data_IF_548326330504
#
_entry.id   IF_548326330504
#
_cell.length_a   1.000
_cell.length_b   1.000
_cell.length_c   1.000
_cell.angle_alpha   90.00
_cell.angle_beta   90.00
_cell.angle_gamma   90.00
#
_symmetry.space_group_name_H-M   'P 1'
#
loop_
_entity.id
_entity.type
_entity.pdbx_description
1 polymer ?
#
# COMPACT_ATOMS: atom_id res chain seq x y z
N UNK A 1 0.34 1.22 -22.80
CA UNK A 1 0.08 0.83 -24.44
C UNK A 1 -0.47 2.41 -24.68
N UNK A 2 -0.18 2.90 -25.77
CA UNK A 2 -0.26 4.48 -25.86
C UNK A 2 -0.76 4.16 -27.54
N UNK A 3 -1.67 4.05 -27.72
CA UNK A 3 -2.61 3.98 -29.45
C UNK A 3 -3.63 4.45 -29.49
N UNK A 4 -4.42 5.27 -28.44
CA UNK A 4 -4.74 6.46 -28.52
C UNK A 4 -6.55 6.17 -28.45
N UNK A 5 -6.83 4.96 -28.91
CA UNK A 5 -7.73 4.35 -29.16
C UNK A 5 -8.65 3.89 -27.85
N UNK A 6 -9.70 4.84 -26.88
CA UNK A 6 -9.46 4.56 -26.01
C UNK A 6 -10.75 3.39 -26.18
N UNK A 7 -10.34 2.50 -25.07
CA UNK A 7 -11.39 1.11 -25.20
C UNK A 7 -12.55 1.92 -23.76
N UNK A 8 -13.38 1.89 -24.21
CA UNK A 8 -14.53 1.79 -23.29
C UNK A 8 -14.64 0.63 -22.07
N UNK A 9 -14.55 1.43 -20.91
CA UNK A 9 -14.68 0.35 -19.85
C UNK A 9 -15.99 -0.68 -19.99
N UNK A 10 -15.51 -1.89 -20.51
CA UNK A 10 -16.87 -2.77 -20.74
C UNK A 10 -16.79 -3.45 -22.00
N UNK A 11 -15.61 -3.22 -22.83
CA UNK A 11 -15.48 -3.85 -24.08
C UNK A 11 -14.71 -4.95 -24.64
N UNK A 12 -14.16 -5.46 -23.11
CA UNK A 12 -13.63 -6.30 -22.55
C UNK A 12 -14.66 -8.04 -22.27
N UNK A 13 -14.72 -8.89 -23.21
CA UNK A 13 -15.35 -10.02 -23.14
C UNK A 13 -15.06 -10.62 -21.50
N UNK A 14 -16.38 -10.39 -21.21
CA UNK A 14 -16.40 -11.41 -19.69
C UNK A 14 -16.00 -10.13 -18.21
N UNK A 15 -15.47 -9.06 -18.57
CA UNK A 15 -15.56 -7.70 -17.63
C UNK A 15 -16.61 -7.41 -17.04
N UNK A 16 -17.12 -7.15 -15.54
CA UNK A 16 -18.00 -6.33 -15.25
C UNK A 16 -17.67 -5.00 -15.12
N UNK A 17 -18.34 -4.33 -15.19
CA UNK A 17 -18.41 -3.10 -15.35
C UNK A 17 -17.39 -2.26 -14.09
N UNK A 18 -16.08 -1.73 -13.85
CA UNK A 18 -15.43 -1.21 -12.94
C UNK A 18 -16.17 -0.49 -11.90
N UNK A 19 -16.85 -0.02 -11.06
CA UNK A 19 -17.47 0.68 -10.28
C UNK A 19 -17.17 2.51 -10.74
N UNK A 20 -16.02 2.54 -11.16
CA UNK A 20 -16.15 3.93 -12.05
C UNK A 20 -16.67 4.49 -13.53
N UNK A 21 -17.65 3.06 -14.05
CA UNK A 21 -17.85 3.30 -15.19
C UNK A 21 -19.26 2.78 -14.77
N UNK A 22 -20.10 2.64 -14.38
CA UNK A 22 -21.41 2.64 -13.95
C UNK A 22 -22.32 3.83 -13.67
N UNK A 23 -22.82 4.31 -15.01
CA UNK A 23 -23.68 5.38 -14.89
C UNK A 23 -24.93 5.69 -14.12
N UNK A 24 -25.15 4.31 -13.29
CA UNK A 24 -25.75 4.13 -12.15
C UNK A 24 -25.41 4.44 -10.51
N UNK A 25 -23.49 4.61 -10.22
CA UNK A 25 -23.55 4.56 -9.07
C UNK A 25 -23.39 5.73 -8.79
N UNK A 26 -23.57 6.31 -7.36
CA UNK A 26 -24.02 7.46 -6.94
C UNK A 26 -22.05 8.51 -6.52
N UNK A 27 -21.38 7.75 -6.42
CA UNK A 27 -20.26 8.06 -6.24
C UNK A 27 -19.65 8.74 -8.09
N UNK A 28 -19.64 7.65 -8.67
CA UNK A 28 -19.73 7.97 -10.48
C UNK A 28 -20.48 9.29 -10.89
N UNK A 29 -21.54 9.19 -10.10
CA UNK A 29 -22.46 10.85 -10.49
C UNK A 29 -21.91 12.15 -9.59
N UNK A 30 -21.40 11.63 -8.50
CA UNK A 30 -20.81 13.10 -7.63
C UNK A 30 -19.34 13.69 -8.08
N UNK A 31 -18.81 12.68 -8.81
CA UNK A 31 -17.59 13.27 -9.04
C UNK A 31 -17.32 13.48 -10.86
N UNK A 32 -18.52 12.98 -11.93
CA UNK A 32 -19.15 13.40 -12.98
C UNK A 32 -19.90 15.06 -12.86
N UNK A 33 -20.26 15.11 -11.38
CA UNK A 33 -20.76 16.91 -11.08
C UNK A 33 -20.09 17.70 -11.12
N UNK A 34 -18.90 17.67 -10.36
CA UNK A 34 -17.23 18.31 -9.69
C UNK A 34 -16.61 18.32 -11.24
N UNK A 35 -16.40 17.23 -12.01
CA UNK A 35 -15.85 17.49 -12.94
C UNK A 35 -16.15 18.12 -14.65
N UNK A 36 -17.65 18.35 -14.78
CA UNK A 36 -18.72 19.31 -15.48
C UNK A 36 -18.29 20.78 -15.12
N UNK A 37 -16.84 21.11 -15.96
CA UNK A 37 -16.82 22.60 -16.20
C UNK A 37 -17.56 22.95 -17.51
N UNK A 38 -18.80 23.88 -16.89
CA UNK A 38 -19.32 24.07 -18.06
C UNK A 38 -18.26 24.87 -19.11
N UNK A 39 -18.76 24.35 -20.58
CA UNK A 39 -17.92 24.35 -21.65
C UNK A 39 -18.63 25.82 -22.10
N UNK A 40 -18.24 26.72 -22.22
CA UNK A 40 -18.61 28.02 -22.85
C UNK A 40 -18.62 27.48 -24.62
N UNK A 41 -19.05 26.91 -25.11
CA UNK A 41 -19.99 27.10 -26.59
C UNK A 41 -20.11 28.79 -27.01
N UNK A 42 -19.47 29.26 -27.81
CA UNK A 42 -19.57 30.71 -28.85
C UNK A 42 -20.68 30.23 -29.43
N UNK A 43 -22.38 30.28 -28.73
CA UNK A 43 -23.38 30.36 -30.14
C UNK A 43 -22.97 32.20 -30.72
N UNK A 44 -22.57 32.03 -31.73
CA UNK A 44 -23.07 33.61 -32.70
C UNK A 44 -24.70 33.17 -32.75
N UNK A 45 -25.65 34.09 -32.45
CA UNK A 45 -26.90 34.24 -33.24
C UNK A 45 -27.80 35.33 -32.80
N UNK A 46 -28.16 36.23 -33.65
CA UNK A 46 -28.77 37.76 -33.48
C UNK A 46 -30.38 37.20 -32.99
N UNK A 47 -30.47 38.56 -32.34
CA UNK A 47 -32.00 39.32 -32.63
C UNK A 47 -32.68 38.92 -31.38
N UNK A 48 -33.60 39.90 -30.75
CA UNK A 48 -34.55 40.14 -30.57
C UNK A 48 -35.33 39.41 -29.24
N UNK A 49 -35.59 39.39 -28.14
CA UNK A 49 -36.84 40.46 -27.69
C UNK A 49 -36.76 41.52 -26.77
N UNK A 50 -37.29 42.50 -26.58
CA UNK A 50 -36.51 43.54 -26.19
C UNK A 50 -37.78 43.36 -24.66
N UNK A 51 -37.70 42.80 -23.62
CA UNK A 51 -38.90 43.07 -21.97
C UNK A 51 -37.88 44.29 -21.21
N UNK A 52 -38.60 45.15 -21.18
CA UNK A 52 -38.74 46.06 -20.13
C UNK A 52 -39.01 45.85 -19.42
N UNK A 53 -38.16 45.74 -18.30
CA UNK A 53 -38.18 45.48 -16.67
C UNK A 53 -37.02 46.98 -15.88
N UNK A 54 -37.40 47.98 -15.60
CA UNK A 54 -37.30 48.69 -15.02
C UNK A 54 -35.25 48.06 -13.43
N UNK A 55 -34.53 48.37 -13.85
CA UNK A 55 -33.21 48.41 -13.17
C UNK A 55 -33.83 48.38 -11.43
N UNK A 56 -34.06 47.40 -11.08
CA UNK A 56 -33.97 47.32 -9.67
C UNK A 56 -32.53 47.73 -9.06
N UNK A 57 -32.25 48.62 -8.52
CA UNK A 57 -30.82 48.69 -8.29
C UNK A 57 -30.76 47.85 -6.61
N UNK A 58 -30.56 46.69 -6.54
CA UNK A 58 -29.89 46.17 -5.53
C UNK A 58 -28.26 46.43 -5.59
N UNK A 59 -28.42 47.05 -4.41
CA UNK A 59 -26.56 47.45 -4.06
C UNK A 59 -26.29 45.99 -3.99
N UNK A 60 -25.95 45.78 -5.00
CA UNK A 60 -25.03 44.38 -4.85
C UNK A 60 -23.58 44.77 -3.97
N UNK A 61 -23.79 44.52 -2.58
CA UNK A 61 -22.30 44.36 -1.60
C UNK A 61 -21.09 44.36 -2.63
N UNK A 62 -20.45 44.70 -3.00
CA UNK A 62 -19.45 43.71 -3.59
C UNK A 62 -19.14 43.02 -2.24
N UNK A 63 -19.17 41.55 -3.30
CA UNK A 63 -18.89 40.26 -2.36
C UNK A 63 -16.98 40.52 -2.25
N UNK A 64 -16.62 40.93 -0.83
CA UNK A 64 -15.13 40.57 -0.75
C UNK A 64 -14.71 39.88 -0.95
N UNK A 65 -14.49 39.60 -2.27
CA UNK A 65 -13.25 37.90 -2.55
C UNK A 65 -11.96 38.14 -1.02
N UNK A 66 -11.97 37.37 -0.51
CA UNK A 66 -11.12 37.16 0.55
C UNK A 66 -9.78 37.53 -0.08
N UNK A 67 -9.32 38.50 -0.28
CA UNK A 67 -8.32 38.89 -0.61
C UNK A 67 -6.84 38.37 0.26
N UNK A 68 -6.88 37.57 0.42
CA UNK A 68 -6.07 36.74 1.19
C UNK A 68 -5.43 35.70 0.27
N UNK A 69 -3.85 35.52 -0.07
CA UNK A 69 -3.45 34.13 -0.97
C UNK A 69 -2.59 33.70 0.10
N UNK A 70 -3.19 33.80 1.28
CA UNK A 70 -2.84 32.71 2.36
C UNK A 70 -3.88 31.45 2.15
N UNK A 71 -3.28 30.07 2.20
CA UNK A 71 -3.40 29.23 2.04
C UNK A 71 -4.66 28.89 3.25
N UNK A 72 -5.93 28.27 2.80
CA UNK A 72 -6.49 27.60 3.55
C UNK A 72 -6.26 26.89 5.01
N UNK A 73 -6.77 27.06 6.20
CA UNK A 73 -6.44 26.39 7.08
C UNK A 73 -6.33 24.43 6.98
N UNK A 74 -7.51 24.39 5.91
CA UNK A 74 -8.08 23.05 5.52
C UNK A 74 -6.65 22.60 4.50
N UNK A 75 -6.09 23.88 3.55
CA UNK A 75 -4.76 23.47 2.37
C UNK A 75 -3.88 23.03 3.39
N UNK A 76 -3.38 23.88 4.33
CA UNK A 76 -2.49 23.59 5.69
C UNK A 76 -2.68 22.74 6.41
N UNK A 77 -3.84 21.77 6.97
CA UNK A 77 -3.44 20.63 7.27
C UNK A 77 -3.72 19.26 6.47
N UNK A 78 -3.68 19.45 5.08
CA UNK A 78 -3.63 18.51 3.71
C UNK A 78 -2.08 18.15 3.83
N UNK A 79 -1.51 19.46 3.81
CA UNK A 79 0.19 19.63 3.37
C UNK A 79 0.76 19.22 4.32
N UNK A 80 0.84 19.43 5.85
CA UNK A 80 1.02 18.36 7.19
C UNK A 80 0.96 16.71 7.01
N UNK A 81 -0.41 16.53 6.97
CA UNK A 81 -0.52 15.26 6.79
C UNK A 81 0.56 14.57 5.48
N UNK A 82 -0.07 15.01 4.13
CA UNK A 82 1.28 14.59 3.29
C UNK A 82 2.54 14.97 3.55
N UNK A 83 3.19 15.72 4.14
CA UNK A 83 4.79 15.82 4.71
C UNK A 83 4.85 14.88 5.42
N UNK A 84 4.40 14.63 6.26
CA UNK A 84 4.57 13.83 7.41
C UNK A 84 4.16 11.88 7.05
N UNK A 85 3.40 11.55 6.18
CA UNK A 85 2.70 10.47 5.30
C UNK A 85 4.29 10.33 4.36
N UNK A 86 4.80 11.80 3.82
CA UNK A 86 6.70 11.39 3.09
C UNK A 86 7.45 10.91 3.52
N UNK A 87 7.54 11.70 4.93
CA UNK A 87 8.67 11.45 5.32
C UNK A 87 8.79 10.10 6.57
N UNK A 88 7.42 9.33 7.01
CA UNK A 88 7.47 8.35 7.26
C UNK A 88 7.98 7.09 6.36
N UNK A 89 7.27 7.19 5.13
CA UNK A 89 7.33 6.77 3.57
C UNK A 89 9.26 6.42 3.82
N UNK A 90 9.57 7.98 3.90
CA UNK A 90 11.11 7.66 3.17
C UNK A 90 12.09 6.79 4.65
N UNK A 91 11.76 6.91 5.93
CA UNK A 91 12.56 6.71 6.76
C UNK A 91 12.26 4.88 6.99
N UNK A 92 10.76 4.29 6.27
CA UNK A 92 10.97 2.67 6.26
C UNK A 92 11.49 2.40 5.47
N UNK A 93 10.94 3.19 4.27
CA UNK A 93 12.01 2.54 3.03
C UNK A 93 13.63 2.67 3.32
N UNK A 94 14.21 3.74 3.78
CA UNK A 94 15.29 3.10 4.09
C UNK A 94 16.10 2.16 5.63
N UNK A 95 14.97 1.57 6.18
CA UNK A 95 15.28 0.36 6.62
C UNK A 95 15.59 -0.57 5.75
N UNK A 96 14.71 -0.60 5.07
CA UNK A 96 14.65 -1.47 3.96
C UNK A 96 15.62 -1.91 3.14
N UNK A 97 16.14 -0.79 2.36
CA UNK A 97 17.48 -0.14 1.72
C UNK A 97 18.25 -1.07 2.97
N UNK A 98 18.61 -0.65 3.95
CA UNK A 98 19.41 -1.24 4.81
C UNK A 98 19.61 -2.87 5.07
N UNK A 99 18.07 -3.23 5.23
CA UNK A 99 18.27 -4.76 5.74
C UNK A 99 18.22 -5.37 4.25
N UNK A 100 18.40 -5.06 2.92
CA UNK A 100 18.59 -5.43 1.75
C UNK A 100 20.16 -5.33 1.16
N UNK A 101 20.74 -4.66 1.92
CA UNK A 101 22.33 -4.61 1.71
C UNK A 101 23.36 -5.56 2.84
N UNK A 102 22.19 -5.41 4.03
CA UNK A 102 22.87 -6.24 4.64
C UNK A 102 22.69 -7.64 4.80
N UNK A 103 21.30 -8.34 4.25
CA UNK A 103 21.30 -10.04 3.87
C UNK A 103 21.24 -10.55 2.46
N UNK A 104 21.13 -8.96 1.35
CA UNK A 104 20.54 -9.62 -0.03
C UNK A 104 19.74 -10.83 0.07
N UNK A 105 20.25 -11.68 -0.69
CA UNK A 105 19.28 -13.24 -0.97
C UNK A 105 19.87 -13.97 0.33
N UNK A 106 20.13 -13.78 1.17
CA UNK A 106 20.04 -15.01 2.26
C UNK A 106 18.94 -15.04 3.05
N UNK A 107 19.11 -16.04 3.98
CA UNK A 107 17.81 -15.92 4.70
C UNK A 107 17.39 -15.27 5.83
N UNK A 108 16.23 -14.73 5.36
CA UNK A 108 15.87 -13.56 6.17
C UNK A 108 15.36 -13.92 7.99
N UNK A 109 15.51 -15.19 8.53
CA UNK A 109 15.24 -15.78 9.35
C UNK A 109 16.70 -16.09 10.33
N UNK A 110 17.46 -16.16 9.47
CA UNK A 110 18.42 -16.39 9.99
C UNK A 110 19.16 -15.30 10.77
N UNK A 111 18.76 -14.17 10.08
CA UNK A 111 19.39 -13.07 10.24
C UNK A 111 18.45 -12.53 11.43
N UNK A 112 17.50 -12.01 11.18
CA UNK A 112 16.42 -11.58 12.70
C UNK A 112 16.67 -12.85 13.95
N UNK A 113 16.93 -14.03 13.64
CA UNK A 113 16.62 -14.67 15.12
C UNK A 113 17.68 -15.23 15.43
N UNK A 114 19.02 -15.05 14.62
CA UNK A 114 20.25 -15.31 14.77
C UNK A 114 21.77 -14.51 14.94
N UNK A 115 21.35 -13.41 14.47
CA UNK A 115 22.16 -12.40 13.74
C UNK A 115 23.19 -12.74 12.44
N UNK A 116 22.30 -13.74 12.21
CA UNK A 116 23.42 -14.37 11.24
C UNK A 116 22.81 -14.68 9.31
N UNK A 117 23.79 -14.22 8.89
CA UNK A 117 23.56 -14.10 6.75
C UNK A 117 23.94 -15.58 6.65
N UNK A 118 22.88 -16.18 6.27
CA UNK A 118 23.33 -17.61 5.65
C UNK A 118 22.49 -17.71 4.45
N UNK A 119 23.28 -18.50 3.32
CA UNK A 119 22.49 -18.84 2.45
C UNK A 119 20.92 -18.95 2.47
N UNK A 120 19.89 -18.90 1.68
CA UNK A 120 18.87 -19.57 2.00
C UNK A 120 18.37 -20.90 2.15
N UNK A 121 17.98 -21.60 2.81
CA UNK A 121 18.02 -23.18 3.00
C UNK A 121 17.16 -23.43 2.02
N UNK A 122 17.66 -24.44 1.24
CA UNK A 122 16.80 -25.28 -0.35
C UNK A 122 15.78 -26.10 0.24
N UNK A 123 15.29 -26.49 1.02
CA UNK A 123 14.58 -27.25 1.52
C UNK A 123 13.33 -26.63 3.21
N UNK A 124 12.53 -26.79 3.02
CA UNK A 124 11.49 -26.18 3.72
C UNK A 124 11.96 -26.81 5.17
N UNK A 125 12.47 -28.49 5.21
CA UNK A 125 12.51 -28.80 6.83
C UNK A 125 13.92 -27.77 7.47
N UNK A 126 14.69 -27.77 6.22
CA UNK A 126 16.02 -27.14 7.14
C UNK A 126 15.88 -26.02 7.55
N UNK A 127 14.77 -24.90 7.01
CA UNK A 127 14.44 -23.92 7.02
C UNK A 127 13.84 -23.61 8.76
N UNK A 128 12.80 -25.08 8.72
CA UNK A 128 11.98 -24.66 10.90
C UNK A 128 13.50 -25.41 11.46
N UNK A 129 14.11 -26.19 10.85
CA UNK A 129 15.29 -26.91 11.76
C UNK A 129 16.31 -26.15 12.39
N UNK A 130 16.71 -25.30 11.05
CA UNK A 130 17.75 -24.64 11.25
C UNK A 130 17.74 -22.88 11.83
N UNK A 131 16.54 -22.44 11.52
CA UNK A 131 16.12 -21.15 11.81
C UNK A 131 15.39 -21.17 13.16
N UNK A 132 14.64 -22.12 13.80
CA UNK A 132 13.93 -22.24 14.56
C UNK A 132 14.63 -23.10 15.60
N UNK A 133 15.19 -23.82 15.18
CA UNK A 133 15.75 -25.00 16.06
C UNK A 133 14.53 -26.10 16.69
N UNK A 134 13.53 -26.05 15.46
CA UNK A 134 12.10 -27.11 15.47
C UNK A 134 12.71 -28.25 14.76
N UNK A 135 12.23 -29.07 15.42
CA UNK A 135 11.74 -30.65 14.65
C UNK A 135 10.64 -30.92 13.98
N UNK A 136 9.90 -30.40 13.97
CA UNK A 136 8.61 -30.36 13.51
C UNK A 136 7.45 -29.71 14.13
N UNK A 137 6.93 -28.31 13.00
CA UNK A 137 5.67 -27.85 13.56
C UNK A 137 4.54 -28.47 12.73
N UNK A 138 3.59 -29.11 12.81
CA UNK A 138 2.37 -29.50 12.28
C UNK A 138 2.24 -28.30 10.91
N UNK A 139 1.90 -26.62 11.54
CA UNK A 139 1.65 -25.39 10.68
C UNK A 139 3.00 -25.43 9.44
N UNK A 140 4.15 -25.87 9.58
CA UNK A 140 5.15 -25.73 8.90
C UNK A 140 4.70 -25.35 7.50
N UNK A 141 3.74 -25.54 6.86
CA UNK A 141 3.24 -25.70 5.03
C UNK A 141 2.77 -24.14 5.03
N UNK A 142 1.58 -24.17 6.55
CA UNK A 142 0.40 -22.89 6.37
C UNK A 142 1.17 -21.49 5.91
N UNK A 143 2.65 -20.86 6.08
CA UNK A 143 2.77 -20.36 5.43
C UNK A 143 2.99 -19.67 3.94
N UNK A 144 2.88 -20.69 3.65
CA UNK A 144 2.66 -21.28 2.15
C UNK A 144 1.42 -20.77 1.44
N UNK A 145 0.44 -21.43 2.31
CA UNK A 145 -0.69 -21.28 2.26
C UNK A 145 -1.19 -19.49 1.93
N UNK A 146 -0.97 -19.14 3.17
CA UNK A 146 -0.85 -17.57 3.63
C UNK A 146 -0.41 -16.74 2.74
N UNK A 147 0.90 -17.18 1.96
CA UNK A 147 1.70 -16.34 0.98
C UNK A 147 1.04 -16.31 -0.26
N UNK A 148 -0.07 -17.94 -0.75
CA UNK A 148 -1.12 -17.62 -1.55
C UNK A 148 -2.10 -16.76 -1.48
N UNK A 149 -2.60 -16.90 -0.39
CA UNK A 149 -3.46 -15.53 0.33
C UNK A 149 -3.38 -13.82 -0.07
N UNK A 150 -1.67 -13.93 0.29
CA UNK A 150 -1.55 -12.81 -0.15
C UNK A 150 -1.31 -12.49 -1.47
N UNK A 151 -0.75 -13.26 -2.64
CA UNK A 151 -0.75 -13.45 -4.14
C UNK A 151 -1.67 -13.11 -4.93
N UNK A 152 -2.91 -14.09 -4.09
CA UNK A 152 -4.23 -14.21 -4.58
C UNK A 152 -4.82 -12.89 -4.83
N UNK A 153 -5.00 -11.53 -4.09
CA UNK A 153 -5.08 -10.34 -4.12
C UNK A 153 -4.81 -9.51 -5.25
N UNK A 154 -5.28 -9.83 -6.77
CA UNK A 154 -4.81 -9.10 -7.88
C UNK A 154 -4.40 -7.95 -8.27
N UNK A 155 -4.79 -6.94 -7.10
CA UNK A 155 -4.83 -5.75 -7.34
C UNK A 155 -3.76 -4.51 -6.85
N UNK A 156 -2.47 -5.32 -7.46
CA UNK A 156 -1.53 -4.59 -6.94
C UNK A 156 -0.38 -3.67 -8.20
N UNK A 157 -1.28 -2.91 -8.59
CA UNK A 157 -1.15 -2.07 -9.73
C UNK A 157 0.31 -1.45 -9.28
N UNK A 158 0.40 -0.79 -7.78
CA UNK A 158 1.49 -0.09 -7.49
C UNK A 158 2.40 -0.92 -6.28
N UNK A 159 2.33 -1.99 -6.47
CA UNK A 159 3.23 -3.36 -5.27
C UNK A 159 3.74 -4.33 -6.00
N UNK A 160 4.69 -5.07 -5.74
CA UNK A 160 5.37 -5.89 -6.37
C UNK A 160 4.59 -7.06 -5.87
N UNK A 161 4.59 -7.92 -6.87
CA UNK A 161 4.10 -9.46 -6.76
C UNK A 161 4.44 -10.36 -6.04
N UNK A 162 5.66 -10.42 -5.32
CA UNK A 162 6.87 -11.51 -4.84
C UNK A 162 6.95 -10.97 -3.28
N UNK A 163 6.91 -9.42 -2.75
CA UNK A 163 7.31 -9.19 -1.70
C UNK A 163 6.00 -8.17 -1.20
N UNK A 164 4.95 -7.31 -1.84
CA UNK A 164 4.34 -6.69 -1.62
C UNK A 164 4.52 -5.67 -1.46
N UNK A 165 5.79 -5.35 -1.77
CA UNK A 165 6.56 -3.78 -1.71
C UNK A 165 6.00 -2.50 -2.91
N UNK A 166 5.55 -1.18 -2.50
CA UNK A 166 5.47 -0.40 -3.09
C UNK A 166 6.75 -0.06 -4.78
N UNK A 167 5.85 -0.29 -6.05
CA UNK A 167 6.66 0.36 -7.26
C UNK A 167 6.67 1.83 -7.03
N UNK A 168 7.44 1.82 -8.08
CA UNK A 168 7.80 3.59 -8.69
C UNK A 168 8.51 4.29 -7.57
N UNK A 169 8.63 5.39 -7.56
CA UNK A 169 9.39 6.51 -6.96
C UNK A 169 9.83 5.95 -5.71
N UNK A 170 9.13 5.39 -4.84
CA UNK A 170 9.72 4.82 -3.88
C UNK A 170 9.59 3.73 -3.33
N UNK A 171 10.49 2.96 -4.19
CA UNK A 171 10.88 1.23 -4.43
C UNK A 171 12.14 1.46 -3.77
N UNK A 172 12.33 0.71 -3.17
CA UNK A 172 14.09 0.21 -1.92
C UNK A 172 14.93 -0.02 -3.54
N UNK A 173 16.02 0.26 -3.45
CA UNK A 173 16.94 1.02 -4.29
C UNK A 173 17.39 -0.64 -5.36
N UNK A 174 16.94 -1.18 -4.08
CA UNK A 174 17.96 -2.43 -3.96
C UNK A 174 16.87 -3.68 -4.57
N UNK A 175 15.15 -3.09 -4.82
CA UNK A 175 14.33 -4.32 -5.26
C UNK A 175 14.18 -4.83 -6.98
N UNK A 176 15.41 -3.92 -7.30
CA UNK A 176 15.26 -4.20 -8.92
C UNK A 176 13.42 -3.60 -9.78
N UNK A 177 14.17 -3.19 -11.15
CA UNK A 177 13.21 -2.81 -11.96
C UNK A 177 12.24 -3.49 -12.81
N UNK A 178 12.49 -4.88 -12.76
CA UNK A 178 11.13 -5.91 -12.74
C UNK A 178 10.17 -6.31 -11.50
N UNK A 179 8.80 -5.76 -12.01
CA UNK A 179 7.59 -5.63 -11.09
C UNK A 179 7.37 -7.08 -11.54
N UNK A 180 7.79 -8.44 -10.54
CA UNK A 180 7.43 -9.79 -10.04
C UNK A 180 7.70 -10.91 -11.44
N UNK A 181 8.66 -11.56 -11.88
CA UNK A 181 8.55 -12.81 -11.88
C UNK A 181 9.49 -13.90 -11.23
N UNK A 182 10.80 -13.08 -11.38
CA UNK A 182 12.10 -14.49 -10.96
C UNK A 182 12.54 -14.02 -9.97
N UNK A 183 13.57 -13.01 -9.68
CA UNK A 183 14.56 -12.40 -8.71
C UNK A 183 14.40 -11.35 -7.95
N UNK A 184 13.04 -11.38 -6.98
CA UNK A 184 12.72 -10.29 -6.04
C UNK A 184 13.81 -10.96 -5.28
N UNK A 185 15.34 -10.14 -4.37
CA UNK A 185 15.52 -10.50 -3.30
C UNK A 185 14.97 -10.44 -1.95
N UNK A 186 13.90 -9.59 -1.68
CA UNK A 186 12.92 -10.08 -0.33
C UNK A 186 11.46 -10.92 -1.20
N UNK A 187 11.86 -11.61 -1.43
CA UNK A 187 10.32 -12.69 -1.87
C UNK A 187 10.42 -13.54 -1.02
N UNK A 188 9.45 -13.58 -0.23
CA UNK A 188 8.43 -13.91 0.95
C UNK A 188 8.86 -13.07 2.43
N UNK A 189 10.16 -12.13 2.00
CA UNK A 189 10.27 -12.08 3.72
C UNK A 189 9.06 -10.91 4.88
N UNK A 190 7.59 -10.93 3.80
CA UNK A 190 6.78 -9.98 4.81
C UNK A 190 6.17 -11.63 5.04
N UNK A 191 5.79 -12.96 4.58
CA UNK A 191 5.34 -13.70 5.67
C UNK A 191 6.48 -14.74 6.24
N UNK A 192 7.94 -14.72 5.50
CA UNK A 192 8.45 -15.26 6.59
C UNK A 192 8.74 -14.63 8.44
N UNK A 193 8.99 -13.34 7.89
CA UNK A 193 9.12 -12.11 9.42
C UNK A 193 7.61 -12.79 10.11
N UNK A 194 6.54 -12.27 9.42
CA UNK A 194 5.19 -12.88 10.45
C UNK A 194 5.71 -14.09 11.12
N UNK A 195 5.67 -15.07 10.16
CA UNK A 195 5.73 -16.71 10.92
C UNK A 195 6.50 -16.77 11.30
N UNK A 196 8.21 -15.67 11.84
CA UNK A 196 9.15 -15.66 12.58
C UNK A 196 8.44 -15.18 13.80
N UNK A 197 8.00 -14.01 13.87
CA UNK A 197 7.35 -13.15 14.85
C UNK A 197 6.46 -14.04 15.96
N UNK A 198 5.34 -14.72 15.12
CA UNK A 198 4.42 -15.70 15.28
C UNK A 198 4.92 -16.55 16.48
N UNK A 199 6.21 -17.56 15.93
CA UNK A 199 6.69 -18.80 16.68
C UNK A 199 7.79 -18.14 17.65
N UNK A 200 7.79 -16.82 17.95
CA UNK A 200 9.33 -16.44 18.82
C UNK A 200 8.12 -16.05 20.28
N UNK A 201 8.01 -16.42 21.28
CA UNK A 201 7.06 -16.20 21.59
C UNK A 201 7.06 -14.78 23.07
N UNK A 202 8.74 -13.99 22.95
CA UNK A 202 9.10 -13.02 23.25
C UNK A 202 8.81 -11.66 22.23
N UNK A 203 9.07 -12.19 20.52
CA UNK A 203 9.06 -11.37 19.96
C UNK A 203 7.43 -11.12 19.84
N UNK A 204 6.73 -12.13 19.35
CA UNK A 204 5.36 -12.33 19.40
C UNK A 204 4.76 -10.90 21.05
N UNK A 205 5.16 -11.58 21.86
CA UNK A 205 4.46 -10.69 23.17
C UNK A 205 4.32 -9.51 22.67
N UNK A 206 5.82 -9.11 22.18
CA UNK A 206 6.49 -7.36 21.69
C UNK A 206 5.66 -6.67 20.46
N UNK A 207 5.44 -7.74 19.56
CA UNK A 207 4.70 -7.47 18.52
C UNK A 207 3.35 -6.88 18.47
N UNK A 208 2.67 -7.74 19.71
CA UNK A 208 1.20 -7.58 20.12
C UNK A 208 1.04 -6.72 20.81
N UNK A 209 1.97 -5.62 20.97
CA UNK A 209 1.72 -4.23 21.49
C UNK A 209 1.84 -2.91 20.42
N UNK A 210 2.45 -3.54 19.40
CA UNK A 210 2.98 -2.67 18.27
C UNK A 210 1.55 -3.05 17.40
N UNK A 211 0.93 -3.92 17.64
CA UNK A 211 -0.09 -4.62 16.14
C UNK A 211 -1.14 -5.25 17.36
N UNK A 212 -2.02 -5.06 17.99
CA UNK A 212 -2.70 -5.02 18.66
C UNK A 212 -4.03 -6.57 18.25
N UNK A 213 -4.00 -6.02 16.59
CA UNK A 213 -5.03 -6.86 15.77
C UNK A 213 -4.35 -7.95 15.05
N UNK A 214 -3.15 -8.26 15.33
CA UNK A 214 -1.91 -9.67 14.70
C UNK A 214 -2.45 -11.12 15.40
N UNK A 215 -3.28 -11.41 14.19
CA UNK A 215 -4.00 -12.73 14.30
C UNK A 215 -2.93 -13.86 15.01
N UNK A 216 -3.85 -14.56 15.86
CA UNK A 216 -3.35 -16.03 16.52
C UNK A 216 -2.82 -16.72 15.86
N UNK A 217 -1.59 -17.68 15.80
CA UNK A 217 -1.46 -18.64 14.57
C UNK A 217 -2.74 -19.75 14.64
N UNK A 218 -3.37 -20.01 15.80
CA UNK A 218 -4.56 -20.62 15.53
C UNK A 218 -5.91 -20.38 14.56
N UNK A 219 -5.86 -19.12 14.31
CA UNK A 219 -6.85 -18.41 13.38
C UNK A 219 -6.70 -19.07 12.28
N UNK A 220 -5.49 -19.32 11.52
CA UNK A 220 -5.27 -20.09 10.45
C UNK A 220 -4.46 -19.35 9.59
N UNK A 221 -4.29 -19.91 8.63
CA UNK A 221 -3.22 -19.00 8.06
C UNK A 221 -4.16 -18.12 6.62
N UNK A 222 -5.25 -18.50 6.72
CA UNK A 222 -6.38 -17.65 5.37
C UNK A 222 -5.71 -15.90 6.50
N UNK A 223 -6.66 -16.16 7.39
CA UNK A 223 -7.18 -14.76 8.68
C UNK A 223 -5.16 -14.44 8.78
N UNK A 224 -3.68 -14.67 8.93
CA UNK A 224 -2.83 -14.03 9.11
C UNK A 224 -2.67 -13.56 7.48
N UNK A 225 -2.65 -14.31 6.55
CA UNK A 225 -2.63 -13.64 4.90
C UNK A 225 -3.91 -12.32 4.63
N UNK A 226 -5.19 -12.59 5.17
CA UNK A 226 -5.67 -11.45 5.03
C UNK A 226 -5.28 -10.04 5.83
N UNK A 227 -4.72 -10.32 7.36
CA UNK A 227 -4.39 -9.63 7.86
C UNK A 227 -2.95 -8.72 7.13
N UNK A 228 -1.86 -9.37 6.61
CA UNK A 228 -1.21 -9.07 6.02
C UNK A 228 -1.18 -7.98 5.16
N UNK A 229 -2.16 -7.82 3.99
CA UNK A 229 -2.70 -7.15 3.05
C UNK A 229 -3.70 -6.08 3.23
N UNK A 230 -3.81 -6.09 4.92
CA UNK A 230 -4.71 -5.07 5.14
C UNK A 230 -3.90 -3.41 4.94
N UNK A 231 -4.12 -2.38 4.55
CA UNK A 231 -3.78 -1.02 4.51
C UNK A 231 -3.93 -0.45 5.67
N UNK A 232 -2.79 -0.28 6.49
CA UNK A 232 -3.18 0.99 7.64
C UNK A 232 -2.17 2.46 7.74
N UNK A 233 -2.61 3.54 8.17
CA UNK A 233 -1.85 4.76 8.87
C UNK A 233 -1.78 5.02 7.63
N UNK A 234 -1.14 6.94 7.87
CA UNK A 234 -1.84 7.70 7.33
C UNK A 234 -0.97 7.65 5.31
N UNK A 235 0.02 6.72 5.99
CA UNK A 235 0.88 6.35 4.23
C UNK A 235 0.73 5.10 3.40
N UNK A 236 -0.61 4.80 3.88
CA UNK A 236 -1.22 3.76 3.72
C UNK A 236 -0.64 2.10 3.13
N UNK A 237 0.73 1.88 4.52
CA UNK A 237 1.72 0.55 3.96
C UNK A 237 0.83 -0.96 4.83
N UNK A 238 0.88 -1.41 4.11
CA UNK A 238 0.32 -2.95 4.41
C UNK A 238 0.82 -3.56 5.91
N UNK A 239 -0.34 -4.14 7.00
CA UNK A 239 0.06 -4.01 7.86
C UNK A 239 1.32 -5.48 7.73
N UNK A 240 1.35 -6.50 7.09
CA UNK A 240 2.17 -7.45 7.07
C UNK A 240 3.62 -6.67 6.80
N UNK A 241 3.77 -5.37 5.60
CA UNK A 241 5.08 -5.23 5.22
C UNK A 241 5.77 -3.99 6.51
N UNK A 242 4.24 -3.47 6.65
CA UNK A 242 4.83 -2.20 8.46
C UNK A 242 5.54 -3.28 9.50
N UNK A 243 4.97 -4.41 9.57
CA UNK A 243 5.80 -5.54 10.81
C UNK A 243 7.08 -6.04 10.43
N UNK A 244 6.90 -6.37 9.24
CA UNK A 244 8.59 -6.71 8.34
C UNK A 244 9.32 -5.53 8.73
N UNK A 245 9.32 -3.80 8.34
CA UNK A 245 9.99 -2.98 8.88
C UNK A 245 10.28 -2.88 10.53
N UNK A 246 8.77 -3.32 11.46
CA UNK A 246 9.37 -3.25 12.06
C UNK A 246 10.54 -4.17 13.00
N UNK A 247 10.44 -5.69 12.29
CA UNK A 247 11.25 -6.50 12.53
C UNK A 247 12.83 -6.20 12.37
N UNK A 248 13.12 -5.40 10.77
CA UNK A 248 14.59 -5.21 10.34
C UNK A 248 14.79 -3.82 11.50
N UNK A 249 13.93 -3.07 11.68
CA UNK A 249 14.84 -2.07 12.68
C UNK A 249 15.13 -1.96 13.96
N UNK A 250 14.31 -3.21 14.69
CA UNK A 250 14.46 -4.17 16.25
C UNK A 250 16.38 -4.59 15.32
N UNK A 251 16.33 -5.69 14.75
CA UNK A 251 17.63 -6.18 14.49
C UNK A 251 18.58 -4.61 14.15
N UNK A 252 18.47 -3.73 13.29
CA UNK A 252 19.21 -2.70 13.84
C UNK A 252 19.77 -2.08 15.21
N UNK A 253 19.07 -2.15 15.56
CA UNK A 253 18.61 -1.37 17.13
C UNK A 253 19.41 -2.42 17.88
N UNK A 254 19.94 -3.52 17.64
CA UNK A 254 20.39 -4.41 18.46
C UNK A 254 19.10 -5.27 19.67
N UNK A 255 17.94 -4.88 19.29
CA UNK A 255 16.62 -5.62 20.32
C UNK A 255 16.31 -7.00 19.82
N UNK A 256 16.51 -7.97 19.36
CA UNK A 256 16.15 -8.86 18.38
C UNK A 256 17.84 -9.66 18.51
N UNK A 257 17.62 -10.94 19.34
CA UNK A 257 18.85 -12.07 19.42
C UNK A 257 18.08 -12.97 20.57
#
# INVERSE_FOLDING_TARGET
>A
MLDGKGTNCGDLLLSTPCDFCSSTDSFTQALQSLTKKPVKTPSFRTDNQLEKNPPRTTTISPTRFPASDAPSAAIIRDASIYTKARSSINSKARILDLAVIEIGSDCPVCWILHGISKPRHPHLHDFFRVCFEITYIDQASLWIEAKRSIKSVKQHGKHCWSCGLPLGERRPQNHGELSGKDHCVMQDWVILFVWAVMLRPKLWEEAKKEFPDLPELDDGHEAIGLWCIHLRGVDYVYNGLRLAIWVCSRVFDGKIN
#
